data_IF_900888639746
#
_entry.id   IF_900888639746
#
_cell.length_a   1.000
_cell.length_b   1.000
_cell.length_c   1.000
_cell.angle_alpha   90.00
_cell.angle_beta   90.00
_cell.angle_gamma   90.00
#
_symmetry.space_group_name_H-M   'P 1'
#
loop_
_entity.id
_entity.type
_entity.pdbx_description
1 polymer ?
#
# COMPACT_ATOMS: atom_id res chain seq x y z
N UNK A 1 -16.03 -18.73 1.33
CA UNK A 1 -17.03 -18.44 0.74
C UNK A 1 -16.23 -17.26 0.27
N UNK A 2 -16.34 -16.99 -1.01
CA UNK A 2 -15.18 -16.13 -1.97
C UNK A 2 -16.49 -14.79 -1.58
N UNK A 3 -16.16 -13.54 -0.84
CA UNK A 3 -16.76 -12.36 -0.83
C UNK A 3 -16.40 -12.12 -2.34
N UNK A 4 -17.69 -11.71 -3.01
CA UNK A 4 -17.65 -10.65 -4.36
C UNK A 4 -17.35 -9.18 -3.73
N UNK A 5 -16.98 -8.23 -3.41
CA UNK A 5 -17.08 -7.18 -3.21
C UNK A 5 -18.31 -6.59 -4.18
N UNK A 6 -19.25 -5.78 -3.30
CA UNK A 6 -20.62 -5.51 -4.40
C UNK A 6 -20.48 -4.10 -4.94
N UNK A 7 -18.98 -3.91 -5.40
CA UNK A 7 -18.61 -2.18 -5.72
C UNK A 7 -19.27 -1.16 -4.99
N UNK A 8 -19.46 -1.44 -3.57
CA UNK A 8 -19.75 -0.75 -2.61
C UNK A 8 -18.59 0.70 -1.69
N UNK A 9 -17.76 -0.76 -1.92
CA UNK A 9 -16.60 -0.84 -1.06
C UNK A 9 -15.79 0.22 -2.06
N UNK A 10 -14.85 1.05 -1.79
CA UNK A 10 -13.53 1.09 -2.42
C UNK A 10 -12.47 0.56 -2.56
N UNK A 11 -11.58 -0.21 -3.95
CA UNK A 11 -10.47 -0.95 -3.67
C UNK A 11 -9.52 -0.30 -3.13
N UNK A 12 -8.58 -1.34 -1.96
CA UNK A 12 -7.10 -0.55 -1.61
C UNK A 12 -6.00 -0.97 -2.60
N UNK A 13 -5.08 -0.31 -2.92
CA UNK A 13 -3.93 -0.35 -3.29
C UNK A 13 -2.53 0.22 -2.42
N UNK A 14 -2.09 -0.74 -2.52
CA UNK A 14 -0.90 -0.70 -1.35
C UNK A 14 0.74 -0.75 -2.43
N UNK A 15 1.67 0.27 -2.37
CA UNK A 15 2.63 0.81 -3.28
C UNK A 15 4.21 0.96 -1.76
N UNK A 16 4.86 -0.15 -2.42
CA UNK A 16 6.15 0.23 -1.34
C UNK A 16 7.04 1.22 -1.92
N UNK A 17 7.34 1.47 -1.29
CA UNK A 17 9.13 2.39 -2.09
C UNK A 17 9.83 2.67 -1.40
N UNK A 18 11.18 3.17 -1.52
CA UNK A 18 12.29 2.95 -0.88
C UNK A 18 13.12 4.08 -1.78
N UNK A 19 13.83 5.12 -1.20
CA UNK A 19 14.52 6.49 -1.71
C UNK A 19 15.89 5.32 -1.79
N UNK A 20 16.23 4.65 -0.67
CA UNK A 20 17.75 3.46 -1.46
C UNK A 20 16.71 1.96 -1.02
N UNK A 21 16.65 1.07 -1.58
CA UNK A 21 16.73 -0.66 -1.65
C UNK A 21 16.79 -0.66 0.17
N UNK A 22 16.05 -1.19 0.69
CA UNK A 22 16.73 -1.68 2.00
C UNK A 22 17.15 -3.10 1.49
N UNK A 23 17.92 -3.78 2.38
CA UNK A 23 18.42 -5.24 1.74
C UNK A 23 17.56 -5.98 2.15
N UNK A 24 16.43 -6.06 3.06
CA UNK A 24 15.44 -7.00 3.67
C UNK A 24 14.49 -6.46 3.61
N UNK A 25 13.33 -7.23 2.75
CA UNK A 25 11.97 -6.44 3.40
C UNK A 25 10.83 -7.54 3.28
N UNK A 26 10.00 -7.64 4.65
CA UNK A 26 8.89 -8.30 4.71
C UNK A 26 7.66 -7.47 4.96
N UNK A 27 6.81 -8.10 4.55
CA UNK A 27 5.20 -7.95 5.49
C UNK A 27 4.21 -8.98 5.21
N UNK A 28 3.75 -9.27 6.31
CA UNK A 28 2.81 -10.28 6.55
C UNK A 28 1.30 -9.77 5.80
N UNK A 29 1.18 -9.28 4.80
CA UNK A 29 0.09 -9.44 3.87
C UNK A 29 -0.27 -10.49 2.83
N UNK A 30 -1.26 -11.42 2.75
CA UNK A 30 -1.30 -12.64 2.08
C UNK A 30 -1.91 -12.35 0.42
N UNK A 31 -2.04 -10.98 0.67
CA UNK A 31 -2.56 -10.53 -1.06
C UNK A 31 -1.10 -9.69 -1.91
N UNK A 32 -0.26 -9.64 -1.14
CA UNK A 32 0.99 -9.49 -1.19
C UNK A 32 2.30 -10.24 -1.83
N UNK A 33 3.18 -10.62 -2.93
CA UNK A 33 3.58 -11.30 -3.07
C UNK A 33 5.08 -11.54 -1.92
N UNK A 34 5.69 -12.53 -1.64
CA UNK A 34 6.92 -12.46 -0.69
C UNK A 34 7.95 -11.87 -1.00
N UNK A 35 7.90 -11.20 -2.01
CA UNK A 35 9.57 -10.42 -2.70
C UNK A 35 8.23 -9.07 -3.63
N UNK A 36 8.39 -8.21 -2.76
CA UNK A 36 7.70 -7.18 -3.71
C UNK A 36 8.23 -6.38 -4.47
N UNK A 37 7.92 -6.06 -5.99
CA UNK A 37 8.98 -4.65 -6.42
C UNK A 37 8.46 -3.51 -6.09
N UNK A 38 9.04 -2.64 -5.94
CA UNK A 38 9.23 -1.39 -5.67
C UNK A 38 8.27 -0.34 -6.51
N UNK A 39 7.67 0.69 -5.93
CA UNK A 39 6.81 1.42 -7.18
C UNK A 39 5.82 1.24 -7.46
N UNK A 40 5.60 -0.37 -7.18
CA UNK A 40 4.03 -0.68 -7.89
C UNK A 40 2.99 -0.45 -6.90
N UNK A 41 1.53 -0.45 -7.47
CA UNK A 41 0.17 -0.80 -6.52
C UNK A 41 0.30 -2.04 -6.92
N UNK A 42 0.03 -2.79 -5.89
CA UNK A 42 -0.70 -3.78 -5.28
C UNK A 42 -2.14 -3.65 -4.79
N UNK A 43 -2.85 -4.39 -5.12
CA UNK A 43 -4.50 -4.43 -4.74
C UNK A 43 -4.44 -5.16 -3.74
N UNK A 44 -4.98 -4.74 -2.32
CA UNK A 44 -5.00 -5.59 -1.12
C UNK A 44 -6.19 -5.10 -0.42
N UNK A 45 -6.12 -6.35 0.15
CA UNK A 45 -7.68 -6.16 1.05
C UNK A 45 -7.67 -5.47 2.46
N UNK A 46 -8.49 -4.93 2.89
CA UNK A 46 -9.02 -4.49 4.52
C UNK A 46 -8.10 -5.24 5.47
N UNK A 47 -7.33 -4.61 5.96
CA UNK A 47 -6.70 -5.47 7.19
C UNK A 47 -5.08 -4.61 7.80
N UNK A 48 -4.87 -5.69 9.21
CA UNK A 48 -4.00 -4.48 9.57
C UNK A 48 -2.41 -5.71 9.47
N UNK A 49 -1.59 -5.13 9.15
CA UNK A 49 -0.47 -5.85 8.34
C UNK A 49 0.78 -5.24 8.92
N UNK A 50 1.49 -6.55 9.82
CA UNK A 50 2.87 -5.97 10.30
C UNK A 50 3.69 -5.98 9.10
N UNK A 51 4.76 -5.48 9.43
CA UNK A 51 6.31 -5.12 8.50
C UNK A 51 7.46 -4.95 8.98
N UNK A 52 8.40 -5.54 8.43
CA UNK A 52 9.82 -5.47 8.98
C UNK A 52 10.78 -5.09 7.57
N UNK A 53 11.93 -4.24 8.00
CA UNK A 53 13.11 -4.36 6.83
C UNK A 53 14.32 -3.90 7.52
N UNK A 54 15.31 -4.18 6.77
CA UNK A 54 16.44 -4.05 7.11
C UNK A 54 17.41 -2.86 6.15
N UNK A 55 17.14 -1.54 6.72
CA UNK A 55 17.80 -0.21 5.69
C UNK A 55 19.00 -0.90 5.34
N UNK A 56 19.34 0.11 4.33
CA UNK A 56 20.29 0.11 3.52
C UNK A 56 21.88 -0.14 4.38
N UNK A 57 21.66 0.74 5.60
CA UNK A 57 23.07 0.54 6.49
C UNK A 57 23.20 -0.69 7.65
N UNK A 58 22.33 -1.88 7.45
CA UNK A 58 22.00 -2.95 8.41
C UNK A 58 21.37 -2.54 9.34
N UNK A 59 20.36 -1.61 9.46
CA UNK A 59 19.71 -1.23 10.86
C UNK A 59 18.24 -2.02 10.56
N UNK A 60 17.74 -2.57 11.49
CA UNK A 60 16.73 -3.44 11.63
C UNK A 60 15.50 -2.24 11.96
N UNK A 61 14.40 -2.27 11.11
CA UNK A 61 13.11 -1.45 11.22
C UNK A 61 12.20 -2.13 11.60
N UNK A 62 11.00 -2.18 12.39
CA UNK A 62 10.91 -0.53 13.54
C UNK A 62 11.79 -0.93 14.37
N UNK A 63 12.14 0.14 14.49
CA UNK A 63 12.94 0.66 15.98
C UNK A 63 11.78 1.38 17.03
N UNK A 64 12.09 1.18 18.05
CA UNK A 64 11.15 1.48 19.01
C UNK A 64 10.71 3.46 19.07
N UNK A 65 9.36 3.56 19.11
CA UNK A 65 8.89 4.24 18.48
C UNK A 65 8.43 4.85 16.84
N UNK A 66 8.65 3.56 16.21
CA UNK A 66 8.64 3.46 14.88
C UNK A 66 7.16 2.65 14.78
N UNK A 67 6.61 2.77 13.81
CA UNK A 67 5.40 2.47 13.08
C UNK A 67 5.63 0.48 12.48
N UNK A 68 5.26 0.01 13.24
CA UNK A 68 5.77 -1.69 13.04
C UNK A 68 4.30 -2.54 12.34
N UNK A 69 3.68 -1.43 11.78
CA UNK A 69 1.98 -2.47 10.91
C UNK A 69 1.78 -1.48 10.64
N UNK A 70 1.11 -1.42 9.23
CA UNK A 70 -0.02 -0.77 8.36
C UNK A 70 -1.21 -1.25 9.00
N UNK A 71 -2.08 -0.18 8.73
CA UNK A 71 -3.79 -0.86 8.99
C UNK A 71 -4.18 0.30 7.75
N UNK A 72 -5.25 -0.75 6.85
CA UNK A 72 -6.12 -0.79 5.85
C UNK A 72 -7.04 -0.80 6.06
N UNK A 73 -8.20 0.11 5.28
CA UNK A 73 -9.40 0.96 6.08
C UNK A 73 -10.26 0.67 4.50
N UNK A 74 -10.97 -0.11 4.02
CA UNK A 74 -11.97 0.17 2.40
C UNK A 74 -12.53 1.74 2.75
N UNK A 75 -12.60 2.33 1.88
CA UNK A 75 -13.88 3.45 2.24
C UNK A 75 -15.18 3.02 1.80
N UNK A 76 -15.89 2.87 2.95
CA UNK A 76 -17.21 2.38 2.70
C UNK A 76 -18.25 3.45 2.45
N UNK A 77 -18.56 3.43 1.07
CA UNK A 77 -19.63 4.65 1.05
C UNK A 77 -21.25 4.58 2.02
N UNK A 78 -21.42 5.36 2.01
CA UNK A 78 -22.80 5.50 2.94
C UNK A 78 -23.87 5.89 1.69
N UNK A 79 -24.87 5.31 1.27
CA UNK A 79 -26.15 5.69 0.27
C UNK A 79 -25.90 5.40 -0.75
N UNK A 80 -26.22 5.77 -1.69
CA UNK A 80 -25.91 6.07 -3.54
C UNK A 80 -24.73 6.15 -4.24
N UNK A 81 -23.80 6.33 -3.50
CA UNK A 81 -22.37 7.03 -4.10
C UNK A 81 -21.50 5.32 -3.26
N UNK A 82 -20.30 5.36 -4.45
CA UNK A 82 -19.82 4.36 -4.64
C UNK A 82 -18.56 4.42 -3.62
N UNK A 83 -17.85 3.43 -3.17
CA UNK A 83 -17.12 3.86 -2.22
C UNK A 83 -15.48 4.07 -2.62
N UNK A 84 -14.33 5.09 -2.56
CA UNK A 84 -13.54 5.56 -3.26
C UNK A 84 -12.51 4.59 -2.99
N UNK A 85 -11.78 4.44 -4.64
CA UNK A 85 -10.43 3.29 -4.41
C UNK A 85 -8.99 4.39 -3.49
N UNK A 86 -8.56 3.84 -2.48
CA UNK A 86 -7.52 4.55 -1.87
C UNK A 86 -6.73 4.00 -2.54
N UNK A 87 -5.34 5.26 -2.64
CA UNK A 87 -3.96 4.27 -2.77
C UNK A 87 -3.32 4.78 -1.72
N UNK A 88 -2.03 4.18 -1.37
CA UNK A 88 -1.53 4.27 -0.24
C UNK A 88 0.02 3.86 -0.68
N UNK A 89 1.43 4.59 -0.01
CA UNK A 89 2.46 4.73 -0.13
C UNK A 89 3.22 4.16 1.74
N UNK A 90 3.53 3.08 1.70
CA UNK A 90 4.68 2.82 2.46
C UNK A 90 6.31 2.91 2.30
N UNK A 91 6.53 3.92 2.61
CA UNK A 91 8.02 4.84 2.21
C UNK A 91 9.29 3.77 2.99
N UNK A 92 9.71 3.22 2.99
CA UNK A 92 10.68 2.31 3.75
C UNK A 92 12.20 3.25 3.44
N UNK A 93 12.49 3.90 4.88
CA UNK A 93 13.37 5.03 4.86
C UNK A 93 14.09 4.53 6.04
N UNK A 94 15.66 4.98 6.10
CA UNK A 94 16.67 4.20 7.26
C UNK A 94 16.63 5.21 8.75
N UNK A 95 15.65 6.51 8.61
CA UNK A 95 15.01 7.32 9.50
C UNK A 95 13.57 6.58 10.11
N UNK A 96 13.09 5.66 9.46
CA UNK A 96 12.10 4.76 10.27
C UNK A 96 10.32 5.03 9.11
N UNK A 97 9.91 4.34 8.81
CA UNK A 97 9.03 4.12 8.12
C UNK A 97 8.13 5.17 8.15
N UNK A 98 7.70 5.40 6.62
CA UNK A 98 6.44 6.57 6.44
C UNK A 98 5.67 6.28 5.87
N UNK A 99 3.83 6.40 6.39
CA UNK A 99 3.04 5.75 5.83
C UNK A 99 2.23 7.49 4.92
N UNK A 100 1.92 7.45 3.99
CA UNK A 100 1.15 8.33 2.70
C UNK A 100 -0.24 8.06 2.40
N UNK A 101 -1.38 8.80 2.46
CA UNK A 101 -2.38 8.07 1.72
C UNK A 101 -3.16 9.52 0.64
N UNK A 102 -2.87 9.04 -0.54
CA UNK A 102 -3.41 9.43 -1.57
C UNK A 102 -5.10 9.15 -2.32
N UNK A 103 -5.50 10.38 -2.08
CA UNK A 103 -6.96 10.62 -2.69
C UNK A 103 -6.79 10.95 -4.17
N UNK A 104 -6.06 10.13 -5.25
CA UNK A 104 -5.48 10.18 -6.46
C UNK A 104 -7.28 10.85 -7.26
N UNK A 105 -7.64 12.00 -7.28
CA UNK A 105 -8.51 12.05 -8.63
C UNK A 105 -7.43 12.12 -9.81
N UNK A 106 -6.85 11.40 -10.63
CA UNK A 106 -5.85 10.96 -11.19
C UNK A 106 -6.84 10.65 -12.80
N UNK A 107 -7.61 11.00 -13.11
CA UNK A 107 -8.23 10.85 -14.31
C UNK A 107 -6.83 10.27 -15.30
N UNK A 108 -7.17 9.00 -15.41
CA UNK A 108 -6.49 8.24 -16.56
C UNK A 108 -6.44 9.10 -17.93
N UNK A 109 -4.89 9.75 -17.90
CA UNK A 109 -4.98 10.75 -19.45
C UNK A 109 -4.70 9.08 -20.14
N UNK A 110 -6.11 8.54 -20.90
CA UNK A 110 -6.07 8.07 -22.23
C UNK A 110 -5.22 8.87 -23.33
N UNK A 111 -4.66 8.17 -23.42
CA UNK A 111 -3.19 8.04 -24.69
C UNK A 111 -4.27 7.39 -25.37
N UNK A 112 -4.81 8.66 -26.13
CA UNK A 112 -5.79 8.23 -27.50
C UNK A 112 -4.42 8.42 -28.45
N UNK A 113 -3.36 7.51 -28.83
CA UNK A 113 -3.17 7.26 -29.99
C UNK A 113 -4.08 7.91 -31.41
N UNK A 114 -4.39 8.66 -32.10
CA UNK A 114 -4.80 8.78 -33.12
C UNK A 114 -3.96 8.50 -34.25
N UNK A 115 -4.39 7.38 -34.98
CA UNK A 115 -3.78 6.36 -35.85
C UNK A 115 -3.89 7.36 -37.42
#
# INVERSE_FOLDING_TARGET
>A
MMGCSSGKDGDLFLRFRAVIEPVEFIIDNPDIPNYPEYDIYYKTNPGSYNFSYVDHNGTQHPQPGEFGFIELVADTASGSEDGKDLYIDLILLSTGPLIENFDYYTIASTLEFDD
#
